data_IF_878106624284
#
_entry.id   IF_878106624284
#
_cell.length_a   1.000
_cell.length_b   1.000
_cell.length_c   1.000
_cell.angle_alpha   90.00
_cell.angle_beta   90.00
_cell.angle_gamma   90.00
#
_symmetry.space_group_name_H-M   'P 1'
#
loop_
_entity.id
_entity.type
_entity.pdbx_description
1 polymer ?
#
# COMPACT_ATOMS: atom_id res chain seq x y z
N UNK A 1 -1.44 3.31 -38.74
CA UNK A 1 -0.98 4.65 -38.32
C UNK A 1 -2.07 5.71 -36.86
N UNK A 2 -3.29 5.58 -37.71
CA UNK A 2 -4.71 6.14 -37.43
C UNK A 2 -5.00 5.23 -35.84
N UNK A 3 -4.94 4.11 -35.84
CA UNK A 3 -5.56 3.19 -34.86
C UNK A 3 -4.64 3.75 -33.59
N UNK A 4 -3.29 3.57 -33.72
CA UNK A 4 -2.41 3.96 -32.47
C UNK A 4 -2.80 5.33 -32.09
N UNK A 5 -3.09 6.21 -32.90
CA UNK A 5 -3.10 7.96 -32.21
C UNK A 5 -4.46 7.48 -31.36
N UNK A 6 -5.66 7.07 -31.87
CA UNK A 6 -6.38 7.19 -31.16
C UNK A 6 -6.75 6.32 -29.62
N UNK A 7 -5.89 4.98 -29.84
CA UNK A 7 -5.39 4.77 -28.49
C UNK A 7 -4.75 5.06 -27.03
N UNK A 8 -3.94 6.10 -27.63
CA UNK A 8 -3.02 6.78 -26.72
C UNK A 8 -4.10 7.84 -26.17
N UNK A 9 -5.17 8.49 -27.33
CA UNK A 9 -6.28 9.59 -26.68
C UNK A 9 -6.76 8.98 -25.73
N UNK A 10 -7.22 8.03 -25.72
CA UNK A 10 -8.14 7.32 -24.27
C UNK A 10 -7.19 6.92 -23.36
N UNK A 11 -5.95 6.49 -23.44
CA UNK A 11 -4.78 6.43 -22.31
C UNK A 11 -5.17 7.32 -21.82
N UNK A 12 -4.48 8.65 -22.43
CA UNK A 12 -4.19 9.74 -21.81
C UNK A 12 -5.87 10.39 -20.96
N UNK A 13 -6.65 9.95 -21.39
CA UNK A 13 -8.10 11.22 -20.99
C UNK A 13 -8.01 9.86 -19.72
N UNK A 14 -7.84 8.23 -19.84
CA UNK A 14 -8.12 7.30 -18.68
C UNK A 14 -7.29 8.10 -16.95
N UNK A 15 -6.24 8.18 -17.59
CA UNK A 15 -4.57 8.90 -16.92
C UNK A 15 -5.47 10.06 -16.10
N UNK A 16 -6.02 10.94 -16.81
CA UNK A 16 -6.46 12.77 -16.62
C UNK A 16 -8.03 12.20 -15.22
N UNK A 17 -8.59 11.71 -15.60
CA UNK A 17 -9.74 11.09 -15.10
C UNK A 17 -9.30 10.69 -13.78
N UNK A 18 -8.36 9.39 -13.77
CA UNK A 18 -8.02 9.13 -12.35
C UNK A 18 -7.34 10.08 -11.10
N UNK A 19 -6.68 10.89 -12.32
CA UNK A 19 -5.70 12.15 -11.46
C UNK A 19 -6.75 13.11 -10.90
N UNK A 20 -7.72 13.49 -11.57
CA UNK A 20 -8.48 14.24 -11.11
C UNK A 20 -9.80 13.28 -9.97
N UNK A 21 -9.79 11.96 -9.93
CA UNK A 21 -10.47 11.35 -9.07
C UNK A 21 -9.88 11.12 -7.90
N UNK A 22 -8.68 10.90 -7.75
CA UNK A 22 -7.54 10.98 -6.61
C UNK A 22 -7.48 12.15 -6.36
N UNK A 23 -7.35 13.20 -6.74
CA UNK A 23 -7.25 14.55 -6.10
C UNK A 23 -8.23 15.00 -5.55
N UNK A 24 -9.74 14.65 -5.77
CA UNK A 24 -10.67 14.84 -5.08
C UNK A 24 -10.76 14.04 -3.86
N UNK A 25 -10.98 12.81 -3.74
CA UNK A 25 -10.37 12.04 -2.63
C UNK A 25 -9.30 12.73 -1.60
N UNK A 26 -8.37 12.96 -1.68
CA UNK A 26 -7.18 13.55 -0.96
C UNK A 26 -7.81 15.15 -0.34
N UNK A 27 -8.38 15.82 -0.99
CA UNK A 27 -8.85 17.12 -0.88
C UNK A 27 -10.28 16.91 0.48
N UNK A 28 -11.20 15.89 0.25
CA UNK A 28 -12.25 15.64 1.44
C UNK A 28 -11.73 14.73 2.74
N UNK A 29 -10.58 14.23 2.45
CA UNK A 29 -10.04 13.57 3.39
C UNK A 29 -9.22 14.08 3.79
N UNK A 30 -8.24 14.31 3.66
CA UNK A 30 -7.12 14.74 3.84
C UNK A 30 -5.72 14.06 3.16
N UNK A 31 -4.67 14.21 3.14
CA UNK A 31 -3.50 13.58 2.52
C UNK A 31 -2.86 12.93 2.90
N UNK A 32 -3.09 11.40 1.68
CA UNK A 32 -2.65 10.24 2.57
C UNK A 32 -3.55 8.90 2.44
N UNK A 33 -4.87 9.76 2.21
CA UNK A 33 -5.73 9.18 2.52
C UNK A 33 -6.16 7.66 1.10
N UNK A 34 -5.52 8.15 0.01
CA UNK A 34 -5.14 7.43 -0.99
C UNK A 34 -3.76 7.55 -1.88
N UNK A 35 -2.94 6.35 -2.39
CA UNK A 35 -1.30 6.57 -2.46
C UNK A 35 -1.60 5.32 -3.44
N UNK A 36 -0.60 4.92 -4.25
CA UNK A 36 -0.06 3.87 -4.86
C UNK A 36 0.62 2.97 -3.60
N UNK A 37 0.65 1.99 -4.38
CA UNK A 37 1.11 0.64 -3.27
C UNK A 37 2.67 0.71 -3.88
N UNK A 38 3.87 0.97 -2.46
CA UNK A 38 4.77 1.27 -3.30
C UNK A 38 5.45 2.87 -3.24
N UNK A 39 4.67 3.79 -3.53
CA UNK A 39 5.33 5.09 -3.49
C UNK A 39 6.28 5.37 -2.18
N UNK A 40 5.79 5.04 -0.84
CA UNK A 40 6.86 4.86 0.39
C UNK A 40 7.49 3.67 0.69
N UNK A 41 8.45 3.76 0.53
CA UNK A 41 9.81 3.37 0.73
C UNK A 41 9.51 1.92 2.07
N UNK A 42 9.88 0.75 1.39
CA UNK A 42 9.69 -0.19 2.51
C UNK A 42 10.13 -0.11 3.65
N UNK A 43 9.21 0.00 4.78
CA UNK A 43 10.08 0.09 6.24
C UNK A 43 9.94 -0.91 6.60
N UNK A 44 10.75 -1.46 7.63
CA UNK A 44 10.57 -2.38 8.75
C UNK A 44 9.57 -2.38 9.58
N UNK A 45 8.26 -3.96 9.69
CA UNK A 45 7.70 -3.38 10.15
C UNK A 45 8.17 -3.42 11.77
N UNK A 46 6.79 -2.60 12.62
CA UNK A 46 7.83 -2.78 14.07
C UNK A 46 6.88 -4.05 14.79
N UNK A 47 7.90 -5.04 15.18
CA UNK A 47 7.43 -5.95 16.21
C UNK A 47 7.72 -6.11 17.50
N UNK A 48 7.52 -6.59 18.43
CA UNK A 48 7.32 -7.51 19.64
C UNK A 48 7.89 -8.79 20.09
N UNK A 49 8.49 -9.01 20.67
CA UNK A 49 9.21 -10.67 20.82
C UNK A 49 8.29 -11.14 21.53
N UNK A 50 7.97 -12.27 21.09
CA UNK A 50 7.36 -13.56 21.74
C UNK A 50 7.52 -14.00 22.91
N UNK A 51 9.02 -13.55 22.96
CA UNK A 51 9.57 -13.90 24.04
C UNK A 51 10.34 -15.50 24.01
N UNK A 52 10.41 -16.24 22.82
CA UNK A 52 10.81 -17.24 22.62
C UNK A 52 11.65 -17.13 21.10
N UNK A 53 13.10 -17.03 21.29
CA UNK A 53 14.28 -16.75 19.82
C UNK A 53 13.56 -17.19 18.61
N UNK A 54 12.99 -18.90 18.69
CA UNK A 54 13.15 -19.49 18.04
C UNK A 54 11.72 -19.27 16.96
N UNK A 55 11.10 -18.95 18.15
CA UNK A 55 9.57 -18.60 17.29
C UNK A 55 10.03 -16.94 16.73
N UNK A 56 10.61 -15.95 17.21
CA UNK A 56 11.10 -14.64 16.43
C UNK A 56 11.34 -14.85 15.28
N UNK A 57 12.57 -15.98 15.14
CA UNK A 57 13.43 -16.03 14.21
C UNK A 57 12.23 -16.94 13.01
N UNK A 58 11.80 -18.03 13.35
CA UNK A 58 10.34 -18.05 12.38
C UNK A 58 9.39 -17.21 11.96
N UNK A 59 8.68 -16.44 12.58
CA UNK A 59 8.35 -15.14 12.49
C UNK A 59 9.14 -14.29 11.07
N UNK A 60 10.13 -14.41 10.98
CA UNK A 60 11.14 -13.68 10.41
C UNK A 60 11.20 -12.18 10.12
N UNK A 61 10.13 -11.37 11.18
CA UNK A 61 10.27 -10.32 11.20
C UNK A 61 10.76 -9.69 12.76
N UNK A 62 10.94 -10.56 13.78
CA UNK A 62 11.03 -10.71 15.16
C UNK A 62 10.56 -10.60 15.88
N UNK A 63 9.23 -10.81 15.95
CA UNK A 63 7.88 -11.33 16.69
C UNK A 63 6.44 -10.96 16.01
N UNK A 64 5.46 -10.12 16.75
CA UNK A 64 4.35 -10.09 16.50
C UNK A 64 4.05 -8.70 16.29
N UNK A 65 3.68 -8.54 14.83
CA UNK A 65 3.39 -6.84 14.21
C UNK A 65 2.56 -6.40 14.98
N UNK A 66 3.46 -4.81 15.68
CA UNK A 66 2.28 -3.64 15.32
C UNK A 66 1.51 -3.53 15.25
N UNK A 67 0.49 -2.65 16.15
CA UNK A 67 -0.71 -2.18 14.80
C UNK A 67 -1.75 -3.31 13.80
N UNK A 68 -1.68 -4.95 14.31
CA UNK A 68 -2.11 -5.86 13.40
C UNK A 68 -2.78 -6.57 14.74
N UNK A 69 -3.92 -7.30 14.18
CA UNK A 69 -4.57 -8.59 14.69
C UNK A 69 -3.52 -9.32 14.56
N UNK A 70 -3.39 -10.36 16.03
CA UNK A 70 -2.95 -12.03 16.10
C UNK A 70 -4.11 -12.69 16.37
N UNK A 71 -4.01 -14.00 16.00
CA UNK A 71 -4.48 -14.87 16.29
C UNK A 71 -3.74 -16.45 16.76
N UNK A 72 -4.36 -16.74 18.08
CA UNK A 72 -3.18 -17.79 18.52
C UNK A 72 -4.58 -18.94 19.15
N UNK A 73 -4.07 -19.76 18.75
CA UNK A 73 -5.49 -20.79 18.85
C UNK A 73 -4.82 -22.33 18.85
N UNK A 74 -5.19 -23.35 19.84
CA UNK A 74 -5.12 -24.29 19.95
C UNK A 74 -5.86 -24.90 21.19
#
# INVERSE_FOLDING_TARGET
>A
MAQQKVSNIKEVNKKKQLEAALGQIERQFGSGTVMRMGDKKHEKIPSISTGSLGLDIALGIGGLPKGRVVEIYG
#
